data_IF_857674701297
#
_entry.id   IF_857674701297
#
_cell.length_a   1.000
_cell.length_b   1.000
_cell.length_c   1.000
_cell.angle_alpha   90.00
_cell.angle_beta   90.00
_cell.angle_gamma   90.00
#
_symmetry.space_group_name_H-M   'P 1'
#
loop_
_entity.id
_entity.type
_entity.pdbx_description
1 polymer ?
#
# COMPACT_ATOMS: atom_id res chain seq x y z
N UNK A 1 9.89 -2.13 15.07
CA UNK A 1 9.48 -0.94 14.74
C UNK A 1 8.66 -1.46 13.51
N UNK A 2 9.34 -1.75 12.66
CA UNK A 2 8.42 -1.99 11.31
C UNK A 2 6.98 -2.69 11.08
N UNK A 3 7.74 -4.24 12.23
CA UNK A 3 6.08 -4.86 12.48
C UNK A 3 4.80 -3.80 13.14
N UNK A 4 5.20 -3.09 13.86
CA UNK A 4 4.45 -2.46 14.48
C UNK A 4 3.89 -1.49 13.45
N UNK A 5 4.23 -0.56 12.64
CA UNK A 5 4.08 -0.10 11.54
C UNK A 5 2.92 -0.73 10.61
N UNK A 6 3.06 -2.11 10.52
CA UNK A 6 2.64 -2.83 9.39
C UNK A 6 1.24 -3.52 10.13
N UNK A 7 1.08 -3.45 11.45
CA UNK A 7 0.01 -4.00 12.43
C UNK A 7 -0.51 -2.99 12.08
N UNK A 8 -0.32 -1.40 12.24
CA UNK A 8 -0.96 -0.81 12.37
C UNK A 8 -1.56 -0.25 11.01
N UNK A 9 -1.10 -0.35 10.21
CA UNK A 9 -1.53 -0.39 8.90
C UNK A 9 -2.45 -1.69 8.00
N UNK A 10 -2.51 -3.22 8.64
CA UNK A 10 -3.13 -3.88 8.54
C UNK A 10 -4.63 -3.65 9.74
N UNK A 11 -4.23 -3.17 10.99
CA UNK A 11 -5.50 -2.43 11.34
C UNK A 11 -6.71 -1.25 10.66
N UNK A 12 -6.30 -0.75 9.88
CA UNK A 12 -6.79 -0.05 9.46
C UNK A 12 -7.36 -0.83 8.14
N UNK A 13 -6.86 -1.41 7.40
CA UNK A 13 -6.63 -2.48 6.77
C UNK A 13 -8.10 -3.17 6.74
N UNK A 14 -8.33 -3.60 8.24
CA UNK A 14 -9.50 -4.62 8.15
C UNK A 14 -10.44 -4.00 8.84
N UNK A 15 -10.39 -2.50 9.53
CA UNK A 15 -11.62 -2.05 9.66
C UNK A 15 -12.25 -1.47 8.65
N UNK A 16 -11.18 -1.37 7.51
CA UNK A 16 -12.00 -0.76 6.02
C UNK A 16 -12.54 -1.99 5.29
N UNK A 17 -12.11 -2.26 5.33
CA UNK A 17 -12.58 -3.95 4.88
C UNK A 17 -14.16 -4.27 5.53
N UNK A 18 -14.13 -4.01 6.73
CA UNK A 18 -15.58 -4.11 7.74
C UNK A 18 -16.08 -3.17 7.28
N UNK A 19 -16.10 -2.36 7.07
CA UNK A 19 -16.90 -1.09 6.77
C UNK A 19 -17.72 -0.96 5.66
N UNK A 20 -16.88 -1.41 4.65
CA UNK A 20 -16.84 -1.60 3.24
C UNK A 20 -17.39 -2.47 3.12
N UNK A 21 -17.11 -3.66 3.25
CA UNK A 21 -18.54 -4.33 3.52
C UNK A 21 -19.90 -4.61 3.43
N UNK A 22 -20.04 -3.92 4.94
CA UNK A 22 -21.66 -3.19 5.93
C UNK A 22 -21.80 -2.47 4.74
N UNK A 23 -21.26 -1.40 4.10
CA UNK A 23 -21.82 -0.37 3.49
C UNK A 23 -22.09 -1.01 2.53
N UNK A 24 -21.63 -2.19 1.63
CA UNK A 24 -21.78 -2.88 0.31
C UNK A 24 -22.57 -3.93 0.37
N UNK A 25 -23.04 -4.20 1.39
CA UNK A 25 -23.88 -5.63 2.32
C UNK A 25 -25.18 -4.92 2.06
N UNK A 26 -25.04 -3.45 2.86
CA UNK A 26 -26.41 -2.60 2.79
C UNK A 26 -26.83 -1.68 1.75
N UNK A 27 -26.40 -1.93 0.78
CA UNK A 27 -26.10 -1.21 -0.83
C UNK A 27 -26.45 0.62 -0.65
N UNK A 28 -25.69 0.98 0.49
CA UNK A 28 -25.24 2.69 0.87
C UNK A 28 -24.11 2.79 0.09
N UNK A 29 -23.98 2.98 -1.14
CA UNK A 29 -22.60 3.28 -1.62
C UNK A 29 -22.31 4.37 -1.41
N UNK A 30 -22.97 5.64 -1.62
CA UNK A 30 -22.96 6.72 -1.38
C UNK A 30 -21.71 7.05 -0.04
N UNK A 31 -21.52 6.35 0.89
CA UNK A 31 -21.11 6.47 1.87
C UNK A 31 -19.44 6.17 1.69
N UNK A 32 -19.17 4.88 0.53
CA UNK A 32 -18.02 4.08 0.42
C UNK A 32 -17.14 5.31 -0.07
N UNK A 33 -17.52 5.97 -0.67
CA UNK A 33 -16.40 7.22 -1.24
C UNK A 33 -15.92 7.84 -0.18
N UNK A 34 -16.73 9.02 1.04
CA UNK A 34 -16.29 9.25 2.60
C UNK A 34 -15.48 8.62 2.97
N UNK A 35 -15.79 7.13 3.35
CA UNK A 35 -14.67 5.49 4.22
C UNK A 35 -13.72 6.20 3.18
N UNK A 36 -13.40 5.81 2.01
CA UNK A 36 -11.97 5.51 1.44
C UNK A 36 -11.21 6.77 1.36
N UNK A 37 -11.99 7.93 1.77
CA UNK A 37 -11.12 9.30 1.66
C UNK A 37 -11.03 9.12 3.26
N UNK A 38 -11.44 8.75 3.89
CA UNK A 38 -11.12 9.11 5.88
C UNK A 38 -9.91 8.01 5.82
N UNK A 39 -10.15 6.85 5.30
CA UNK A 39 -9.27 5.34 5.97
C UNK A 39 -8.03 5.51 4.77
N UNK A 40 -8.10 5.96 3.86
CA UNK A 40 -6.97 6.76 2.87
C UNK A 40 -6.32 7.38 3.59
N UNK A 41 -6.41 8.73 4.16
CA UNK A 41 -6.43 9.66 5.17
C UNK A 41 -5.13 9.13 6.25
N UNK A 42 -6.10 8.80 7.13
CA UNK A 42 -5.67 7.65 8.24
C UNK A 42 -4.25 6.75 8.02
N UNK A 43 -4.59 6.22 7.21
CA UNK A 43 -3.20 5.20 6.72
C UNK A 43 -2.12 5.71 6.05
N UNK A 44 -2.75 7.27 4.67
CA UNK A 44 -1.09 7.94 4.72
C UNK A 44 -0.65 8.76 6.03
N UNK A 45 -1.31 8.60 6.86
CA UNK A 45 -0.75 9.75 8.51
C UNK A 45 -0.02 8.63 8.72
N UNK A 46 -0.62 7.44 9.17
CA UNK A 46 0.54 6.47 9.72
C UNK A 46 1.24 6.06 9.07
N UNK A 47 1.47 5.80 7.38
CA UNK A 47 2.77 5.29 6.85
C UNK A 47 3.82 6.28 7.06
N UNK A 48 3.52 7.56 7.01
CA UNK A 48 4.34 8.62 6.63
C UNK A 48 4.48 9.11 7.88
N UNK A 49 3.91 8.67 9.04
CA UNK A 49 4.28 9.07 10.67
C UNK A 49 5.69 8.06 10.39
N UNK A 50 5.64 6.63 10.54
CA UNK A 50 6.50 5.93 10.90
C UNK A 50 7.83 5.95 10.08
N UNK A 51 7.38 6.37 8.67
CA UNK A 51 8.48 6.78 7.71
C UNK A 51 9.38 7.76 8.27
N UNK A 52 8.50 8.86 8.97
CA UNK A 52 9.42 10.24 9.67
C UNK A 52 10.38 9.50 10.55
N UNK A 53 9.77 8.82 11.90
CA UNK A 53 10.38 8.61 12.78
C UNK A 53 11.99 7.62 12.79
N UNK A 54 11.68 6.70 11.60
CA UNK A 54 12.56 5.69 11.28
C UNK A 54 13.76 6.45 10.70
N UNK A 55 13.77 7.64 9.73
CA UNK A 55 14.37 8.84 9.37
C UNK A 55 15.25 10.15 10.62
N UNK A 56 14.04 10.32 11.59
CA UNK A 56 14.96 10.80 12.37
C UNK A 56 15.61 10.05 13.52
N UNK A 57 15.19 8.91 13.80
CA UNK A 57 15.88 8.04 14.85
C UNK A 57 16.66 6.57 14.28
N UNK A 58 17.36 7.13 13.20
CA UNK A 58 17.93 5.69 12.88
C UNK A 58 18.95 5.06 13.45
N UNK A 59 20.11 6.00 14.22
CA UNK A 59 20.92 5.45 14.95
C UNK A 59 20.65 4.03 16.11
N UNK A 60 19.84 4.85 17.10
CA UNK A 60 19.17 4.07 18.14
C UNK A 60 18.26 3.09 18.14
N UNK A 61 17.62 3.02 16.55
CA UNK A 61 16.96 1.95 15.77
C UNK A 61 17.59 0.60 15.29
N UNK A 62 18.25 1.28 14.72
CA UNK A 62 19.08 0.33 14.04
C UNK A 62 20.61 -0.55 14.37
N UNK A 63 20.41 0.54 15.52
CA UNK A 63 21.46 -0.49 16.29
C UNK A 63 21.15 -1.15 17.35
N UNK A 64 19.63 -1.69 17.62
CA UNK A 64 19.36 -2.80 18.05
C UNK A 64 18.96 -3.95 17.71
N UNK A 65 18.89 -3.51 15.69
CA UNK A 65 18.60 -4.95 14.96
C UNK A 65 20.37 -5.23 14.80
N UNK A 66 21.10 -4.37 14.71
CA UNK A 66 22.66 -4.73 14.50
C UNK A 66 24.01 -4.20 15.03
N UNK A 67 24.77 -4.43 15.78
CA UNK A 67 26.19 -4.20 16.39
C UNK A 67 27.14 -4.02 14.86
N UNK A 68 27.06 -4.08 13.59
CA UNK A 68 27.64 -4.75 12.44
C UNK A 68 27.83 -2.52 12.21
N UNK A 69 28.79 -1.81 12.14
CA UNK A 69 28.66 -0.34 12.10
C UNK A 69 28.90 -0.02 10.57
N UNK A 70 29.54 -0.68 9.47
CA UNK A 70 29.00 -0.92 8.21
C UNK A 70 27.94 -1.22 7.55
N UNK A 71 27.08 -1.48 8.20
CA UNK A 71 25.25 -1.79 7.67
C UNK A 71 24.84 -0.50 8.17
N UNK A 72 25.39 0.14 9.42
CA UNK A 72 24.37 1.44 10.09
C UNK A 72 24.62 2.45 9.40
N UNK A 73 26.01 3.07 8.61
CA UNK A 73 26.64 3.62 7.64
C UNK A 73 25.93 3.63 6.29
N UNK A 74 25.61 2.30 5.56
CA UNK A 74 24.67 2.27 4.14
C UNK A 74 23.58 2.20 4.90
N UNK A 75 22.91 2.07 5.85
CA UNK A 75 21.38 2.40 6.14
C UNK A 75 20.94 3.72 5.71
N UNK A 76 21.90 4.66 6.27
CA UNK A 76 21.64 6.45 5.88
C UNK A 76 21.23 6.97 4.24
N UNK A 77 22.17 5.74 3.50
CA UNK A 77 22.06 6.15 2.24
C UNK A 77 20.37 5.78 1.65
N UNK A 78 19.74 4.93 2.27
CA UNK A 78 18.56 3.96 1.72
C UNK A 78 17.45 4.85 2.68
N UNK A 79 17.67 5.76 3.63
CA UNK A 79 16.25 6.31 4.86
C UNK A 79 14.99 6.84 4.05
N UNK A 80 15.93 7.68 2.65
CA UNK A 80 14.98 8.38 1.72
C UNK A 80 14.20 7.64 1.25
N UNK A 81 14.44 6.18 0.91
CA UNK A 81 13.02 5.37 0.49
C UNK A 81 11.92 4.88 1.04
N UNK A 82 12.25 4.83 2.41
CA UNK A 82 11.67 4.81 3.06
C UNK A 82 10.21 5.51 3.22
N UNK A 83 10.24 6.96 3.07
CA UNK A 83 8.66 7.93 2.77
C UNK A 83 8.44 7.26 1.50
N UNK A 84 8.50 7.26 0.39
CA UNK A 84 7.81 7.09 -0.91
C UNK A 84 7.18 5.28 -0.96
N UNK A 85 8.04 4.58 -0.43
CA UNK A 85 7.62 3.19 0.08
C UNK A 85 6.79 3.19 0.83
N UNK A 86 6.86 3.30 2.02
CA UNK A 86 5.81 3.10 2.75
C UNK A 86 4.14 4.18 2.79
N UNK A 87 4.66 5.07 2.05
CA UNK A 87 3.53 5.96 1.47
C UNK A 87 2.66 5.38 0.52
N UNK A 88 3.34 4.86 -0.53
CA UNK A 88 2.66 4.10 -1.23
C UNK A 88 2.08 2.57 -0.85
N UNK A 89 2.67 1.78 -0.18
CA UNK A 89 1.95 0.94 0.52
C UNK A 89 0.98 1.15 1.58
N UNK A 90 1.03 2.22 2.29
CA UNK A 90 -0.20 2.11 3.28
C UNK A 90 -1.79 2.56 2.45
N UNK A 91 -1.38 3.58 1.38
CA UNK A 91 -2.63 3.60 0.24
C UNK A 91 -2.77 2.36 -0.50
N UNK A 92 -1.96 1.43 -0.66
CA UNK A 92 -2.28 0.35 -1.08
C UNK A 92 -2.89 -0.79 -0.63
N UNK A 93 -2.48 -0.70 1.07
CA UNK A 93 -2.85 -1.54 1.65
C UNK A 93 -4.37 -1.60 2.30
N UNK A 94 -4.87 0.12 2.28
CA UNK A 94 -6.28 0.60 2.71
C UNK A 94 -6.66 0.04 1.34
N UNK A 95 -6.61 0.23 -0.19
CA UNK A 95 -7.20 -0.06 -1.24
C UNK A 95 -7.48 -1.25 -1.10
N UNK A 96 -6.87 -2.40 -0.89
CA UNK A 96 -6.98 -3.92 -0.49
C UNK A 96 -7.69 -4.16 0.53
N UNK A 97 -8.05 -3.56 1.94
CA UNK A 97 -8.96 -4.15 2.53
C UNK A 97 -10.69 -3.26 1.67
N UNK A 98 -10.88 -2.04 1.32
CA UNK A 98 -11.52 -1.87 0.51
C UNK A 98 -12.28 -2.76 -0.64
N UNK A 99 -11.66 -3.32 -1.48
CA UNK A 99 -11.72 -3.66 -2.39
C UNK A 99 -12.29 -5.31 -2.16
N UNK A 100 -11.69 -5.55 -1.11
CA UNK A 100 -11.73 -6.66 -0.13
C UNK A 100 -12.76 -7.04 0.46
N UNK A 101 -13.72 -5.84 1.32
CA UNK A 101 -14.97 -5.78 1.61
C UNK A 101 -15.90 -5.81 0.48
N UNK A 102 -15.92 -5.52 -0.64
CA UNK A 102 -16.30 -5.55 -1.97
C UNK A 102 -16.56 -6.93 -2.34
N UNK A 103 -15.72 -7.69 -1.49
CA UNK A 103 -15.61 -9.29 -1.95
C UNK A 103 -14.97 -9.35 -3.82
N UNK A 104 -14.64 -8.04 -3.89
CA UNK A 104 -13.97 -8.13 -5.32
C UNK A 104 -12.60 -8.68 -5.58
N UNK A 105 -12.04 -10.06 -5.48
CA UNK A 105 -11.12 -10.78 -5.59
C UNK A 105 -10.25 -10.98 -6.71
N UNK A 106 -11.27 -10.57 -7.64
CA UNK A 106 -10.47 -10.30 -9.13
C UNK A 106 -9.64 -9.44 -9.70
N UNK A 107 -10.60 -8.09 -8.74
CA UNK A 107 -9.88 -6.56 -8.86
C UNK A 107 -8.25 -6.94 -8.12
N UNK A 108 -8.08 -7.64 -6.94
CA UNK A 108 -6.99 -7.53 -5.83
C UNK A 108 -6.00 -8.30 -6.97
N UNK A 109 -6.12 -9.55 -7.35
CA UNK A 109 -5.77 -10.46 -7.96
C UNK A 109 -4.77 -10.19 -9.29
N UNK A 110 -5.66 -9.19 -10.55
CA UNK A 110 -4.82 -8.64 -11.70
C UNK A 110 -4.12 -7.15 -11.08
N UNK A 111 -4.90 -7.05 -9.49
CA UNK A 111 -3.62 -5.90 -9.28
C UNK A 111 -2.39 -6.64 -9.34
N UNK A 112 -2.51 -7.78 -8.37
CA UNK A 112 -1.06 -8.44 -8.02
C UNK A 112 0.07 -8.60 -9.34
N UNK A 113 -0.98 -9.67 -9.86
CA UNK A 113 -0.03 -9.68 -10.88
C UNK A 113 0.06 -8.73 -12.11
N UNK A 114 -0.22 -7.69 -12.39
CA UNK A 114 0.06 -6.88 -13.13
C UNK A 114 1.54 -6.05 -12.57
N UNK A 115 0.81 -6.01 -11.09
CA UNK A 115 2.52 -5.33 -10.45
C UNK A 115 3.71 -6.21 -10.88
N UNK A 116 3.61 -7.56 -10.55
CA UNK A 116 4.47 -8.35 -10.69
C UNK A 116 5.06 -7.90 -12.27
N UNK A 117 4.40 -8.27 -12.86
CA UNK A 117 5.28 -8.45 -14.45
C UNK A 117 5.19 -7.04 -14.84
N UNK A 118 4.47 -6.11 -14.34
CA UNK A 118 4.95 -4.36 -15.13
C UNK A 118 5.82 -3.75 -14.33
N UNK A 119 5.96 -3.53 -12.83
CA UNK A 119 6.52 -2.69 -11.71
C UNK A 119 8.40 -3.87 -11.70
N UNK A 120 7.78 -5.39 -10.96
CA UNK A 120 8.67 -5.66 -9.95
C UNK A 120 10.14 -6.13 -10.68
N UNK A 121 9.08 -7.14 -12.14
CA UNK A 121 10.09 -7.81 -13.04
C UNK A 121 10.87 -7.17 -13.73
N UNK A 122 10.75 -5.99 -14.43
CA UNK A 122 11.21 -4.95 -15.01
C UNK A 122 12.25 -4.36 -14.28
N UNK A 123 12.16 -3.97 -13.21
CA UNK A 123 13.21 -3.06 -12.14
C UNK A 123 13.88 -4.03 -11.13
N UNK A 124 13.57 -5.47 -10.88
CA UNK A 124 14.45 -6.70 -10.84
C UNK A 124 15.48 -6.92 -11.41
N UNK A 125 15.25 -7.26 -12.79
CA UNK A 125 16.14 -7.84 -14.24
C UNK A 125 17.29 -6.27 -13.83
N UNK A 126 16.66 -4.99 -14.12
CA UNK A 126 17.57 -4.29 -14.10
C UNK A 126 18.45 -3.99 -13.28
N UNK A 127 17.68 -4.39 -11.76
CA UNK A 127 18.83 -4.32 -10.48
C UNK A 127 19.67 -5.65 -10.49
N UNK A 128 19.74 -6.18 -11.21
CA UNK A 128 20.81 -7.79 -11.62
C UNK A 128 21.71 -7.18 -12.43
N UNK A 129 21.52 -6.68 -13.42
CA UNK A 129 22.13 -5.99 -14.41
C UNK A 129 23.43 -5.12 -13.77
N UNK A 130 22.55 -3.98 -12.81
CA UNK A 130 23.34 -2.43 -12.72
C UNK A 130 24.34 -3.31 -11.32
N UNK A 131 23.86 -4.25 -10.31
CA UNK A 131 24.88 -4.47 -8.99
C UNK A 131 23.99 -3.27 -8.30
N UNK A 132 23.09 -2.34 -8.30
CA UNK A 132 22.93 -1.33 -7.76
C UNK A 132 21.88 -1.76 -6.10
N UNK A 133 21.80 -1.74 -4.95
CA UNK A 133 20.91 -1.35 -4.31
C UNK A 133 19.69 -0.99 -4.35
N UNK A 134 20.12 0.59 -4.75
CA UNK A 134 19.22 1.54 -4.73
C UNK A 134 18.08 1.29 -6.05
N UNK A 135 18.19 0.26 -7.41
CA UNK A 135 17.42 -0.56 -8.12
C UNK A 135 16.53 -1.32 -7.53
N UNK A 136 16.68 -1.84 -6.33
CA UNK A 136 16.14 -2.80 -5.44
C UNK A 136 15.01 -1.98 -4.87
N UNK A 137 15.33 -1.41 -4.53
CA UNK A 137 14.22 -0.17 -3.54
C UNK A 137 13.49 0.36 -4.50
N UNK A 138 13.69 0.93 -5.52
CA UNK A 138 13.03 1.51 -6.85
C UNK A 138 12.03 0.14 -7.18
N UNK A 139 12.81 -1.42 -7.29
CA UNK A 139 11.95 -2.01 -7.67
C UNK A 139 10.52 -2.39 -6.99
N UNK A 140 10.87 -2.43 -5.47
CA UNK A 140 9.72 -2.56 -4.23
C UNK A 140 8.57 -1.25 -4.06
N UNK A 141 9.21 -0.21 -4.76
CA UNK A 141 8.66 1.46 -4.55
C UNK A 141 7.72 1.38 -5.79
N UNK A 142 8.09 0.57 -7.48
CA UNK A 142 6.87 0.71 -8.29
C UNK A 142 6.23 -0.63 -8.55
N UNK A 143 6.55 -1.64 -7.77
CA UNK A 143 5.52 -2.18 -7.49
C UNK A 143 4.55 -2.18 -6.57
N UNK A 144 4.50 -1.39 -5.91
CA UNK A 144 3.83 -0.93 -5.06
C UNK A 144 2.71 0.20 -5.61
N UNK A 145 3.66 1.18 -6.31
CA UNK A 145 3.07 2.57 -6.42
C UNK A 145 1.91 1.72 -8.10
N UNK A 146 2.32 0.98 -8.76
CA UNK A 146 1.94 -0.02 -10.06
C UNK A 146 0.15 -0.74 -9.53
N UNK A 147 0.44 -1.40 -8.27
CA UNK A 147 -0.66 -1.48 -7.18
C UNK A 147 -2.02 -0.56 -7.14
N UNK A 148 -1.22 0.64 -6.35
CA UNK A 148 -1.94 1.87 -5.77
C UNK A 148 -2.87 1.87 -6.72
N UNK A 149 -2.16 2.38 -8.27
CA UNK A 149 -2.75 2.92 -9.38
C UNK A 149 -3.91 2.37 -9.88
N UNK A 150 -3.60 0.83 -10.28
CA UNK A 150 -4.00 -0.24 -10.81
C UNK A 150 -5.97 0.20 -9.99
N UNK A 151 -5.26 -0.59 -8.48
CA UNK A 151 -6.38 -0.62 -7.48
C UNK A 151 -7.27 0.91 -7.79
N UNK A 152 -6.75 1.98 -7.80
CA UNK A 152 -7.30 3.51 -8.13
C UNK A 152 -8.26 3.09 -9.08
N UNK A 153 -7.91 2.89 -10.56
CA UNK A 153 -8.71 3.28 -11.89
C UNK A 153 -9.48 2.29 -11.62
N UNK A 154 -9.65 1.13 -10.69
CA UNK A 154 -10.95 0.66 -10.70
C UNK A 154 -11.90 0.58 -9.79
N UNK A 155 -11.70 1.81 -9.06
CA UNK A 155 -12.34 2.59 -7.94
C UNK A 155 -14.00 2.85 -8.13
N UNK A 156 -14.11 3.77 -9.68
CA UNK A 156 -14.67 4.33 -10.84
C UNK A 156 -15.87 3.62 -11.26
N UNK A 157 -15.26 2.22 -11.06
CA UNK A 157 -15.94 1.11 -11.95
C UNK A 157 -16.76 0.09 -10.84
N UNK A 158 -16.35 0.27 -9.57
CA UNK A 158 -17.03 -0.62 -8.60
C UNK A 158 -17.99 0.03 -8.33
N UNK A 159 -17.79 2.02 -8.41
CA UNK A 159 -19.15 2.93 -8.26
C UNK A 159 -20.27 2.12 -9.19
N UNK A 160 -19.86 2.12 -10.85
CA UNK A 160 -20.76 1.86 -11.38
C UNK A 160 -21.31 1.01 -11.84
N UNK A 161 -20.93 -0.30 -11.70
CA UNK A 161 -21.46 -1.72 -11.82
C UNK A 161 -22.83 -1.84 -11.46
N UNK A 162 -23.45 -1.35 -10.68
CA UNK A 162 -24.75 -1.77 -10.28
C UNK A 162 -25.61 -0.65 -10.18
N UNK A 163 -25.54 0.18 -11.25
CA UNK A 163 -26.65 1.17 -11.40
C UNK A 163 -27.50 0.60 -12.28
N UNK A 164 -26.98 -0.28 -12.75
CA UNK A 164 -27.58 -1.22 -13.88
C UNK A 164 -28.48 -1.97 -13.69
N UNK A 165 -28.69 -2.49 -12.58
CA UNK A 165 -29.65 -3.56 -12.02
C UNK A 165 -30.95 -3.20 -11.24
N UNK A 166 -30.89 -1.46 -10.97
CA UNK A 166 -31.30 -0.68 -10.67
C UNK A 166 -32.52 -0.37 -11.17
N UNK A 167 -32.65 -0.48 -12.73
CA UNK A 167 -33.94 -0.01 -13.56
C UNK A 167 -34.79 -1.17 -13.82
N UNK A 168 -34.74 -2.71 -13.42
CA UNK A 168 -35.51 -3.78 -13.82
C UNK A 168 -36.01 -4.42 -12.92
N UNK A 169 -36.86 -3.72 -11.91
CA UNK A 169 -37.66 -3.78 -10.81
C UNK A 169 -38.83 -2.89 -10.59
#
# INVERSE_FOLDING_TARGET
>A
MVYLATAFLHGVSFATESLAGNLWGAGIKKQLVPLMQMSGSISLSIGLGFASILIVLPDPLFGLLTNHGEVIEEIHHYLLWLLPTLGAWSLTLMLQGYFLGLIDGVVIRNSMVSAIVIGFIPAATAAWKFHNNQTIWLALFLFMVVRMIILGIQIPSSLRGNEAEGVTK
#
